data_IF_683355949633
#
_entry.id   IF_683355949633
#
_cell.length_a   1.000
_cell.length_b   1.000
_cell.length_c   1.000
_cell.angle_alpha   90.00
_cell.angle_beta   90.00
_cell.angle_gamma   90.00
#
_symmetry.space_group_name_H-M   'P 1'
#
loop_
_entity.id
_entity.type
_entity.pdbx_description
1 polymer ?
#
# COMPACT_ATOMS: atom_id res chain seq x y z
N UNK A 1 26.79 -48.37 70.56
CA UNK A 1 25.99 -48.09 69.50
C UNK A 1 24.98 -47.64 69.59
N UNK A 2 25.13 -46.32 69.61
CA UNK A 2 24.79 -44.98 70.17
C UNK A 2 22.74 -45.09 69.33
N UNK A 3 21.95 -44.91 70.06
CA UNK A 3 20.27 -44.81 69.60
C UNK A 3 19.66 -43.79 69.21
N UNK A 4 18.99 -43.76 67.67
CA UNK A 4 17.99 -42.57 67.83
C UNK A 4 17.90 -41.22 68.57
N UNK A 5 17.89 -40.02 67.63
CA UNK A 5 17.58 -38.94 67.89
C UNK A 5 15.86 -38.85 67.39
N UNK A 6 15.48 -38.07 69.04
CA UNK A 6 14.21 -37.57 69.09
C UNK A 6 14.14 -36.29 69.31
N UNK A 7 13.82 -35.11 68.49
CA UNK A 7 13.51 -33.88 68.65
C UNK A 7 11.86 -33.50 68.89
N UNK A 8 11.48 -32.25 69.73
CA UNK A 8 10.37 -32.73 70.09
C UNK A 8 9.75 -31.01 69.36
N UNK A 9 8.67 -31.37 68.94
CA UNK A 9 6.95 -30.43 68.07
C UNK A 9 7.46 -28.83 69.18
N UNK A 10 7.34 -27.91 68.23
CA UNK A 10 6.61 -26.82 67.73
C UNK A 10 5.99 -25.74 68.96
N UNK A 11 5.04 -24.81 69.40
CA UNK A 11 4.68 -24.12 68.22
C UNK A 11 4.45 -22.46 67.90
N UNK A 12 3.52 -22.07 67.03
CA UNK A 12 2.85 -20.53 66.96
C UNK A 12 3.38 -19.69 66.49
N UNK A 13 3.04 -18.71 65.43
CA UNK A 13 1.23 -18.61 65.16
C UNK A 13 1.69 -17.73 64.38
N UNK A 14 0.73 -17.51 63.29
CA UNK A 14 0.04 -16.08 62.56
C UNK A 14 1.35 -15.08 61.55
N UNK A 15 1.15 -14.34 60.49
CA UNK A 15 0.16 -14.31 59.86
C UNK A 15 -0.29 -13.65 58.12
N UNK A 16 -0.98 -14.47 57.48
CA UNK A 16 -1.56 -13.90 56.16
C UNK A 16 -1.04 -12.14 55.96
N UNK A 17 -0.07 -11.68 54.69
CA UNK A 17 -0.38 -10.61 54.24
C UNK A 17 -0.47 -11.19 52.24
N UNK A 18 -1.51 -11.18 51.42
CA UNK A 18 -1.41 -11.10 49.97
C UNK A 18 -0.47 -10.33 49.75
N UNK A 19 0.44 -10.50 49.02
CA UNK A 19 1.45 -9.23 47.84
C UNK A 19 0.79 -9.99 46.31
N UNK A 20 -0.47 -8.52 46.27
CA UNK A 20 -1.22 -8.24 44.47
C UNK A 20 -0.48 -8.01 43.73
N UNK A 21 0.33 -8.84 42.76
CA UNK A 21 0.86 -8.25 41.95
C UNK A 21 0.43 -7.40 40.89
N UNK A 22 0.67 -5.95 41.02
CA UNK A 22 0.01 -4.60 40.48
C UNK A 22 0.55 -5.07 38.90
N UNK A 23 -0.47 -5.41 38.30
CA UNK A 23 -0.54 -5.15 36.49
C UNK A 23 0.29 -3.92 36.18
N UNK A 24 1.65 -3.77 35.67
CA UNK A 24 1.58 -2.54 34.51
C UNK A 24 0.91 -2.38 33.37
N UNK A 25 -0.08 -1.61 33.10
CA UNK A 25 -0.74 -1.02 31.71
C UNK A 25 0.11 -0.31 31.00
N UNK A 26 0.87 -0.85 29.83
CA UNK A 26 1.60 -0.28 28.80
C UNK A 26 0.75 0.62 27.81
N UNK A 27 0.78 1.51 28.03
CA UNK A 27 -0.12 2.27 27.07
C UNK A 27 0.75 2.37 25.67
N UNK A 28 0.27 1.36 24.98
CA UNK A 28 1.27 1.57 23.39
C UNK A 28 0.04 3.02 22.79
N UNK A 29 0.42 4.13 23.35
CA UNK A 29 -0.11 5.21 22.54
C UNK A 29 1.32 6.03 22.33
N UNK A 30 1.45 6.43 21.18
CA UNK A 30 2.75 6.91 20.50
C UNK A 30 3.46 5.69 19.81
N UNK A 31 3.30 5.37 18.83
CA UNK A 31 4.21 5.53 17.89
C UNK A 31 4.17 4.94 16.85
N UNK A 32 3.39 6.16 15.71
CA UNK A 32 3.45 6.20 14.33
C UNK A 32 3.67 7.62 13.72
N UNK A 33 5.25 7.87 13.03
CA UNK A 33 5.24 9.16 12.66
C UNK A 33 4.41 9.67 11.66
N UNK A 34 3.80 10.31 11.52
CA UNK A 34 2.80 11.36 10.46
C UNK A 34 3.77 11.75 9.25
N UNK A 35 3.49 11.33 7.86
CA UNK A 35 4.26 11.53 6.50
C UNK A 35 4.28 12.42 6.48
N UNK A 36 4.06 13.82 6.84
CA UNK A 36 4.25 15.61 6.68
C UNK A 36 5.89 15.73 6.81
N UNK A 37 6.70 14.88 7.34
CA UNK A 37 8.23 15.10 8.19
C UNK A 37 8.84 14.37 7.70
N UNK A 38 8.76 13.60 6.67
CA UNK A 38 9.72 12.96 5.48
C UNK A 38 10.22 13.55 4.41
N UNK A 39 9.48 14.53 3.99
CA UNK A 39 9.56 14.99 2.33
C UNK A 39 10.06 16.46 2.65
N UNK A 40 10.86 16.85 3.95
CA UNK A 40 11.70 18.02 3.98
C UNK A 40 13.01 17.51 4.24
N UNK A 41 13.50 16.58 4.78
CA UNK A 41 14.91 16.18 4.65
C UNK A 41 15.24 15.49 3.54
N UNK A 42 15.06 15.94 2.24
CA UNK A 42 15.79 15.62 0.78
C UNK A 42 16.08 16.72 0.47
N UNK A 43 16.02 17.91 0.91
CA UNK A 43 16.84 19.48 0.41
C UNK A 43 17.59 20.22 0.88
N UNK A 44 18.20 19.63 2.00
CA UNK A 44 19.15 20.38 2.42
C UNK A 44 20.63 19.23 2.29
N UNK A 45 21.40 19.84 1.50
CA UNK A 45 22.66 19.54 0.86
C UNK A 45 23.68 20.28 1.83
N UNK A 46 24.12 19.15 2.52
CA UNK A 46 25.71 19.79 3.27
C UNK A 46 26.80 19.33 2.52
N UNK A 47 27.55 19.90 2.32
CA UNK A 47 29.06 20.31 1.84
C UNK A 47 29.81 19.68 3.04
N UNK A 48 30.50 18.62 2.59
CA UNK A 48 31.29 17.93 3.55
C UNK A 48 32.54 17.49 2.59
N UNK A 49 34.00 18.15 2.59
CA UNK A 49 35.08 18.05 2.33
C UNK A 49 35.92 16.76 2.00
N UNK A 50 36.53 16.37 0.64
CA UNK A 50 37.09 15.24 0.63
C UNK A 50 38.73 15.21 1.09
N UNK A 51 39.11 13.89 1.76
CA UNK A 51 40.22 13.78 1.79
C UNK A 51 40.96 13.32 0.36
N UNK A 52 42.36 13.71 0.10
CA UNK A 52 43.36 12.90 -0.88
C UNK A 52 43.56 11.31 -0.80
N UNK A 53 43.08 10.92 -1.66
CA UNK A 53 43.89 9.63 -1.27
C UNK A 53 44.14 8.94 -2.89
N UNK A 54 45.49 8.77 -3.04
CA UNK A 54 45.86 8.35 -4.25
C UNK A 54 45.69 6.66 -4.33
N UNK A 55 44.89 6.81 -5.07
CA UNK A 55 44.50 5.24 -5.65
C UNK A 55 44.97 4.68 -6.89
N UNK A 56 45.61 3.99 -7.61
CA UNK A 56 46.07 3.46 -8.71
C UNK A 56 44.91 2.98 -9.97
N UNK A 57 44.53 3.18 -10.86
CA UNK A 57 43.44 2.78 -11.95
C UNK A 57 43.43 1.83 -12.42
N UNK A 58 43.04 0.85 -11.94
CA UNK A 58 42.83 -0.23 -12.62
C UNK A 58 41.95 -0.50 -13.49
N UNK A 59 41.87 -0.30 -14.81
CA UNK A 59 40.83 -0.91 -16.40
C UNK A 59 39.87 -1.71 -15.63
N UNK A 60 38.89 -1.66 -15.97
CA UNK A 60 37.59 -2.25 -16.05
C UNK A 60 37.07 -2.38 -17.51
N UNK A 61 36.86 -3.41 -18.25
CA UNK A 61 36.49 -3.60 -19.77
C UNK A 61 34.97 -2.75 -19.33
N UNK A 62 34.39 -2.04 -20.51
CA UNK A 62 33.25 -1.64 -20.88
C UNK A 62 32.63 -2.83 -21.08
N UNK A 63 31.75 -3.03 -20.26
CA UNK A 63 30.13 -3.21 -20.31
C UNK A 63 29.00 -3.12 -21.40
N UNK A 64 28.65 -3.43 -22.41
CA UNK A 64 27.99 -2.68 -23.21
C UNK A 64 26.63 -3.27 -23.23
N UNK A 65 26.32 -1.30 -22.86
CA UNK A 65 25.00 -1.44 -22.41
C UNK A 65 23.81 -1.51 -23.60
N UNK A 66 23.10 -2.87 -22.86
CA UNK A 66 21.46 -2.93 -23.95
C UNK A 66 20.76 -2.04 -23.94
N UNK A 67 20.27 -1.38 -25.21
CA UNK A 67 19.37 -0.52 -24.61
C UNK A 67 17.59 -1.31 -24.26
N UNK A 68 17.53 -0.67 -23.32
CA UNK A 68 15.82 -0.85 -22.66
C UNK A 68 14.74 0.19 -24.26
N UNK A 69 14.25 0.06 -24.85
CA UNK A 69 13.15 0.27 -25.58
C UNK A 69 12.46 1.33 -24.82
N UNK A 70 12.92 2.32 -24.60
CA UNK A 70 11.19 3.77 -24.42
C UNK A 70 10.84 3.76 -25.15
N UNK A 71 9.60 2.68 -25.58
CA UNK A 71 8.70 3.32 -26.44
C UNK A 71 7.43 3.55 -25.15
N UNK A 72 6.49 4.37 -25.10
CA UNK A 72 5.47 5.06 -24.50
C UNK A 72 5.58 6.32 -23.81
N UNK A 73 6.76 7.00 -23.85
CA UNK A 73 6.60 8.17 -22.76
C UNK A 73 6.38 9.31 -24.13
N UNK A 74 5.73 10.79 -24.29
CA UNK A 74 5.35 11.76 -25.24
C UNK A 74 4.63 10.78 -26.86
N UNK A 75 3.56 10.93 -26.27
CA UNK A 75 2.15 11.29 -27.40
C UNK A 75 1.39 12.53 -26.50
N UNK A 76 2.00 13.98 -26.22
CA UNK A 76 1.66 15.02 -26.12
C UNK A 76 2.69 15.57 -26.19
N UNK A 77 3.52 16.47 -27.22
CA UNK A 77 3.22 17.89 -27.55
C UNK A 77 3.23 18.56 -28.56
N UNK A 78 2.70 18.91 -29.49
CA UNK A 78 2.64 20.03 -30.41
C UNK A 78 3.57 19.88 -31.47
N UNK A 79 2.17 19.74 -33.09
CA UNK A 79 2.32 20.43 -34.16
C UNK A 79 1.16 20.53 -34.91
N UNK A 80 0.75 22.01 -34.95
CA UNK A 80 0.22 22.54 -36.04
C UNK A 80 0.23 24.45 -36.02
N UNK A 81 1.17 25.02 -36.87
CA UNK A 81 1.33 26.40 -37.24
C UNK A 81 0.35 27.41 -37.74
N UNK A 82 -0.01 27.87 -37.81
CA UNK A 82 -0.18 29.30 -38.34
C UNK A 82 -0.48 29.04 -39.72
N UNK A 83 -1.48 29.48 -39.99
CA UNK A 83 -2.46 30.80 -40.77
C UNK A 83 -3.59 31.18 -41.13
N UNK A 84 -4.05 32.38 -41.45
CA UNK A 84 -4.65 32.74 -41.72
C UNK A 84 -5.30 34.51 -41.21
N UNK A 85 -4.50 35.62 -41.70
CA UNK A 85 -4.72 36.97 -41.51
C UNK A 85 -6.06 36.89 -42.05
N UNK A 86 -6.98 37.48 -41.09
CA UNK A 86 -8.72 38.40 -41.97
C UNK A 86 -9.01 39.67 -41.38
N UNK A 87 -7.81 40.29 -41.56
CA UNK A 87 -7.93 41.91 -41.25
C UNK A 87 -9.20 42.44 -41.80
N UNK A 88 -10.11 42.50 -41.09
CA UNK A 88 -11.17 42.99 -41.90
C UNK A 88 -11.39 44.31 -41.12
N UNK A 89 -10.90 45.59 -41.94
CA UNK A 89 -11.18 46.91 -41.89
C UNK A 89 -12.61 47.30 -41.21
N UNK A 90 -13.06 47.64 -40.13
CA UNK A 90 -14.21 48.54 -40.15
C UNK A 90 -13.80 49.90 -39.65
N UNK A 91 -13.84 51.03 -40.32
CA UNK A 91 -14.00 52.33 -39.61
C UNK A 91 -15.59 52.86 -38.56
N UNK A 92 -15.41 52.86 -38.05
CA UNK A 92 -16.55 54.33 -37.18
C UNK A 92 -16.00 54.55 -36.20
N UNK A 93 -16.29 55.72 -35.87
CA UNK A 93 -15.41 56.52 -34.46
C UNK A 93 -17.41 56.40 -33.58
N UNK A 94 -17.84 56.92 -32.26
CA UNK A 94 -18.35 56.89 -30.94
C UNK A 94 -19.29 57.36 -31.15
N UNK A 95 -20.31 56.57 -30.46
CA UNK A 95 -21.43 56.92 -30.07
C UNK A 95 -22.08 56.12 -28.64
N UNK A 96 -21.99 56.68 -27.28
CA UNK A 96 -22.91 56.09 -25.96
C UNK A 96 -23.81 56.20 -26.15
N UNK A 97 -24.33 55.00 -25.72
CA UNK A 97 -25.56 55.30 -25.18
C UNK A 97 -25.81 53.47 -24.67
N UNK A 98 -26.69 53.53 -23.32
CA UNK A 98 -26.48 51.79 -22.77
C UNK A 98 -27.68 51.25 -23.26
N UNK A 99 -27.44 49.72 -23.28
CA UNK A 99 -28.15 49.26 -22.71
C UNK A 99 -28.38 47.59 -22.49
N UNK A 100 -28.78 47.58 -21.14
CA UNK A 100 -28.79 46.20 -20.30
C UNK A 100 -29.47 45.23 -20.70
N UNK A 101 -28.85 44.03 -20.78
CA UNK A 101 -29.29 42.71 -20.68
C UNK A 101 -28.21 42.07 -20.88
N UNK A 102 -27.12 41.06 -19.87
CA UNK A 102 -27.42 39.68 -19.61
C UNK A 102 -27.25 38.89 -20.43
N UNK A 103 -26.86 37.70 -19.70
CA UNK A 103 -26.09 37.07 -18.89
C UNK A 103 -25.00 35.84 -19.29
N UNK A 104 -23.95 36.06 -18.30
CA UNK A 104 -23.57 34.32 -17.99
C UNK A 104 -23.06 33.76 -18.71
N UNK A 105 -21.27 33.73 -19.41
CA UNK A 105 -20.43 32.89 -19.56
C UNK A 105 -18.84 33.07 -18.49
N UNK A 106 -18.75 32.84 -17.86
CA UNK A 106 -17.66 32.69 -16.79
C UNK A 106 -18.04 31.60 -15.98
N UNK A 107 -17.34 30.12 -15.89
CA UNK A 107 -17.57 29.14 -15.40
C UNK A 107 -16.27 28.37 -15.82
N UNK A 108 -14.88 29.15 -16.12
CA UNK A 108 -13.80 27.96 -15.73
C UNK A 108 -14.09 27.20 -14.93
N UNK A 109 -14.04 25.88 -14.71
CA UNK A 109 -14.23 24.75 -14.14
C UNK A 109 -13.23 24.49 -14.03
N UNK A 110 -11.93 24.64 -13.07
CA UNK A 110 -10.46 24.00 -12.98
C UNK A 110 -10.67 22.45 -12.77
N UNK A 111 -9.84 21.36 -12.93
CA UNK A 111 -10.10 19.82 -12.47
C UNK A 111 -10.26 20.01 -11.54
N UNK A 112 -11.69 20.03 -10.44
CA UNK A 112 -11.81 19.47 -9.40
C UNK A 112 -10.93 18.10 -9.60
N UNK A 113 -10.35 18.09 -8.07
CA UNK A 113 -9.52 16.74 -7.86
C UNK A 113 -11.09 16.57 -7.03
N UNK A 114 -12.06 14.80 -7.94
CA UNK A 114 -12.61 14.19 -7.62
C UNK A 114 -12.76 14.19 -5.88
N UNK A 115 -13.57 14.36 -5.02
CA UNK A 115 -14.41 14.67 -4.04
C UNK A 115 -13.86 12.93 -2.93
N UNK A 116 -13.11 13.99 -1.96
CA UNK A 116 -13.33 13.33 -0.43
C UNK A 116 -14.86 13.43 -0.40
N UNK A 117 -15.19 11.87 -0.87
CA UNK A 117 -16.99 11.72 -0.68
C UNK A 117 -16.85 11.82 1.09
N UNK A 118 -17.88 13.31 1.03
CA UNK A 118 -18.61 13.94 2.36
C UNK A 118 -18.92 12.52 3.30
N UNK A 119 -18.57 12.50 4.79
CA UNK A 119 -18.73 11.37 5.34
C UNK A 119 -20.15 12.03 5.78
N UNK A 120 -20.96 10.98 5.03
CA UNK A 120 -22.76 11.00 5.34
C UNK A 120 -23.06 10.22 6.39
N UNK A 121 -23.34 10.28 7.54
CA UNK A 121 -23.54 9.97 9.04
C UNK A 121 -24.43 8.80 8.87
N UNK A 122 -25.65 9.51 7.93
CA UNK A 122 -27.12 8.60 7.69
C UNK A 122 -26.28 7.25 6.49
N UNK A 123 -25.38 7.11 6.13
CA UNK A 123 -24.69 5.75 5.41
C UNK A 123 -25.27 4.76 5.80
N UNK A 124 -25.22 3.67 5.59
CA UNK A 124 -26.09 2.53 5.85
C UNK A 124 -25.23 1.40 6.40
N UNK A 125 -25.09 1.13 7.73
CA UNK A 125 -24.08 -0.21 7.92
C UNK A 125 -23.40 -1.26 7.43
N UNK A 126 -22.47 -1.60 7.36
CA UNK A 126 -22.12 -2.55 6.21
C UNK A 126 -22.80 -3.41 7.05
N UNK A 127 -23.28 -4.41 5.66
CA UNK A 127 -24.01 -6.06 5.73
C UNK A 127 -22.87 -6.98 6.44
N UNK A 128 -23.40 -8.22 6.88
CA UNK A 128 -22.85 -9.06 7.01
C UNK A 128 -22.07 -9.77 6.21
N UNK A 129 -22.23 -9.90 5.10
CA UNK A 129 -21.07 -9.60 3.95
C UNK A 129 -20.28 -8.66 3.70
N UNK A 130 -20.64 -7.67 3.76
CA UNK A 130 -19.56 -6.80 3.49
C UNK A 130 -18.07 -7.04 4.73
N UNK A 131 -18.79 -7.08 6.11
CA UNK A 131 -18.15 -7.19 7.16
C UNK A 131 -16.49 -8.44 6.69
N UNK A 132 -17.57 -9.30 6.38
CA UNK A 132 -16.47 -10.45 5.75
C UNK A 132 -15.65 -10.34 4.94
N UNK A 133 -16.04 -9.97 3.95
CA UNK A 133 -15.52 -9.70 2.28
C UNK A 133 -14.33 -8.13 3.21
N UNK A 134 -14.39 -7.51 3.68
CA UNK A 134 -13.18 -6.89 4.07
C UNK A 134 -12.51 -7.08 4.90
N UNK A 135 -13.15 -8.16 6.21
CA UNK A 135 -12.21 -8.92 7.14
C UNK A 135 -10.82 -9.96 6.34
N UNK A 136 -11.39 -10.74 5.20
CA UNK A 136 -10.86 -11.20 4.93
C UNK A 136 -9.87 -11.12 3.77
N UNK A 137 -10.24 -10.07 2.87
CA UNK A 137 -9.55 -9.28 1.94
C UNK A 137 -8.23 -7.94 2.81
N UNK A 138 -8.59 -7.91 3.67
CA UNK A 138 -7.48 -7.02 4.33
C UNK A 138 -6.45 -8.54 4.87
N UNK A 139 -6.90 -9.44 5.59
CA UNK A 139 -5.89 -10.75 6.14
C UNK A 139 -5.22 -11.16 4.90
N UNK A 140 -6.24 -11.31 3.81
CA UNK A 140 -5.12 -11.86 2.52
C UNK A 140 -4.17 -11.02 1.57
N UNK A 141 -4.24 -9.44 2.07
CA UNK A 141 -3.54 -8.07 1.39
C UNK A 141 -2.37 -8.17 2.35
N UNK A 142 -2.95 -8.35 3.46
CA UNK A 142 -1.40 -7.82 4.28
C UNK A 142 -0.76 -9.29 4.42
N UNK A 143 -1.30 -10.38 3.86
CA UNK A 143 -0.26 -11.69 4.30
C UNK A 143 0.27 -11.56 2.73
N UNK A 144 0.25 -11.23 1.46
CA UNK A 144 0.65 -10.72 0.27
C UNK A 144 1.61 -9.66 0.63
N UNK A 145 1.56 -8.31 1.43
CA UNK A 145 2.68 -7.43 1.50
C UNK A 145 3.42 -7.83 2.68
N UNK A 146 3.17 -8.98 3.34
CA UNK A 146 4.39 -9.52 4.49
C UNK A 146 5.14 -10.41 3.66
N UNK A 147 4.88 -11.23 3.13
CA UNK A 147 5.67 -12.56 2.18
C UNK A 147 6.44 -11.56 0.65
N UNK A 148 5.88 -10.55 0.38
CA UNK A 148 6.22 -9.81 -1.01
C UNK A 148 7.62 -8.73 -0.20
N UNK A 149 7.10 -8.07 1.25
CA UNK A 149 8.42 -7.42 1.88
C UNK A 149 9.58 -7.98 2.19
N UNK A 150 9.37 -9.48 2.04
CA UNK A 150 10.74 -10.15 2.47
C UNK A 150 11.27 -10.88 1.29
N UNK A 151 10.09 -10.53 -0.17
CA UNK A 151 11.20 -11.52 -1.05
C UNK A 151 11.91 -10.36 -1.98
N UNK A 152 11.35 -9.06 -2.07
CA UNK A 152 12.36 -7.71 -2.58
C UNK A 152 13.51 -7.69 -1.72
N UNK A 153 13.97 -8.08 -0.31
CA UNK A 153 15.44 -8.18 -0.03
C UNK A 153 15.87 -10.11 -0.30
N UNK A 154 15.11 -10.93 -0.67
CA UNK A 154 15.50 -12.44 -0.37
C UNK A 154 15.23 -13.33 -1.79
N UNK A 155 15.12 -12.21 -2.80
CA UNK A 155 14.18 -13.10 -4.18
C UNK A 155 15.21 -13.24 -4.83
N UNK A 156 16.08 -14.36 -5.70
CA UNK A 156 17.46 -14.33 -6.85
C UNK A 156 17.12 -13.50 -7.66
N UNK A 157 16.16 -14.00 -8.58
CA UNK A 157 15.63 -13.30 -9.63
C UNK A 157 15.29 -11.91 -9.61
N UNK A 158 15.72 -11.01 -10.40
CA UNK A 158 15.04 -9.67 -10.66
C UNK A 158 13.55 -9.87 -10.71
N UNK A 159 13.20 -10.27 -11.30
CA UNK A 159 11.87 -9.95 -11.76
C UNK A 159 10.72 -10.54 -10.52
N UNK A 160 11.14 -11.50 -10.07
CA UNK A 160 10.65 -11.82 -8.72
C UNK A 160 10.81 -10.83 -7.58
N UNK A 161 11.90 -10.12 -7.41
CA UNK A 161 12.19 -8.80 -6.94
C UNK A 161 10.92 -7.67 -7.64
N UNK A 162 11.12 -7.09 -8.46
CA UNK A 162 10.37 -6.07 -9.31
C UNK A 162 9.10 -6.82 -9.04
N UNK A 163 8.44 -7.52 -9.07
CA UNK A 163 7.37 -8.13 -8.74
C UNK A 163 6.66 -7.95 -7.46
N UNK A 164 7.76 -8.25 -6.41
CA UNK A 164 7.55 -8.27 -5.12
C UNK A 164 7.71 -6.59 -4.36
N UNK A 165 7.99 -5.65 -5.01
CA UNK A 165 7.82 -4.21 -4.80
C UNK A 165 6.57 -3.67 -5.63
N UNK A 166 6.11 -4.49 -6.54
CA UNK A 166 5.10 -3.93 -7.54
C UNK A 166 3.78 -4.35 -6.39
N UNK A 167 3.93 -5.75 -5.96
CA UNK A 167 2.76 -6.22 -4.91
C UNK A 167 2.67 -5.64 -3.60
N UNK A 168 4.22 -5.03 -2.99
CA UNK A 168 3.72 -4.86 -1.90
C UNK A 168 2.90 -2.88 -1.81
N UNK A 169 3.16 -2.43 -2.93
CA UNK A 169 2.98 -0.83 -2.94
C UNK A 169 1.70 -0.96 -3.55
N UNK A 170 1.16 -1.92 -4.54
CA UNK A 170 -0.10 -2.12 -5.00
C UNK A 170 -1.24 -2.58 -3.78
N UNK A 171 -0.95 -3.57 -3.17
CA UNK A 171 -1.92 -3.93 -1.62
C UNK A 171 -1.68 -3.12 -1.10
N UNK A 172 -0.57 -2.46 -0.51
CA UNK A 172 -0.72 -1.30 0.28
C UNK A 172 -1.97 -0.44 0.43
N UNK A 173 -1.85 0.01 -1.30
CA UNK A 173 -2.77 1.01 -1.64
C UNK A 173 -4.30 1.07 -1.55
N UNK A 174 -4.39 -0.37 -2.22
CA UNK A 174 -5.69 -1.04 -2.09
C UNK A 174 -6.73 -1.11 -0.94
N UNK A 175 -5.42 -1.95 0.24
CA UNK A 175 -5.75 -1.74 1.44
C UNK A 175 -6.15 -0.73 2.16
N UNK A 176 -5.43 0.14 1.96
CA UNK A 176 -5.94 1.83 2.77
C UNK A 176 -7.20 2.17 2.62
N UNK A 177 -7.60 2.34 0.94
CA UNK A 177 -8.34 2.91 0.68
C UNK A 177 -9.84 1.48 1.34
N UNK A 178 -9.89 0.04 1.08
CA UNK A 178 -10.96 -0.62 1.83
C UNK A 178 -10.81 -0.40 3.17
N UNK A 179 -9.53 -0.28 4.00
CA UNK A 179 -9.56 0.23 5.79
C UNK A 179 -10.46 1.60 5.79
N UNK A 180 -10.15 2.72 4.93
CA UNK A 180 -11.01 3.74 4.95
C UNK A 180 -12.51 3.92 4.33
N UNK A 181 -12.93 3.30 3.43
CA UNK A 181 -14.13 2.69 3.50
C UNK A 181 -14.91 1.88 4.48
N UNK A 182 -13.96 1.03 5.10
CA UNK A 182 -15.00 0.02 6.14
C UNK A 182 -15.38 1.22 7.56
N UNK A 183 -13.91 2.50 7.90
CA UNK A 183 -14.33 3.07 8.73
C UNK A 183 -14.84 4.31 8.40
N UNK A 184 -15.78 4.77 7.21
CA UNK A 184 -16.33 5.19 6.82
C UNK A 184 -17.51 4.72 7.30
N UNK A 185 -17.73 3.51 7.15
CA UNK A 185 -19.32 2.94 7.74
C UNK A 185 -19.33 2.01 8.87
N UNK A 186 -18.59 2.09 10.22
CA UNK A 186 -18.49 1.80 11.45
C UNK A 186 -17.92 0.24 11.32
N UNK A 187 -17.12 -0.21 10.76
CA UNK A 187 -16.60 -1.09 10.06
C UNK A 187 -15.42 -1.33 10.57
N UNK A 188 -14.97 -0.94 11.42
CA UNK A 188 -13.54 -1.37 12.35
C UNK A 188 -13.09 -2.39 12.39
N UNK A 189 -13.90 -3.21 13.39
CA UNK A 189 -14.01 -4.64 13.94
C UNK A 189 -13.82 -5.73 12.39
N UNK A 190 -13.97 -5.18 11.41
CA UNK A 190 -13.76 -6.13 10.13
C UNK A 190 -12.48 -5.65 9.85
N UNK A 191 -11.53 -4.88 10.03
CA UNK A 191 -10.38 -5.03 9.57
C UNK A 191 -9.84 -6.10 9.88
N UNK A 192 -9.26 -7.31 8.96
CA UNK A 192 -8.73 -8.75 9.44
C UNK A 192 -7.50 -8.31 9.63
N UNK A 193 -6.54 -8.86 10.51
CA UNK A 193 -4.69 -8.89 10.64
C UNK A 193 -4.19 -9.99 10.31
N UNK A 194 -2.99 -10.04 9.90
CA UNK A 194 -1.87 -10.91 9.09
C UNK A 194 -1.43 -11.92 10.55
N UNK A 195 -1.80 -13.33 9.87
CA UNK A 195 -0.62 -14.09 10.82
C UNK A 195 0.99 -13.96 10.62
N UNK A 196 2.25 -13.98 11.41
CA UNK A 196 3.04 -14.28 11.09
C UNK A 196 3.70 -15.64 10.27
N UNK A 197 2.53 -16.66 10.30
CA UNK A 197 3.22 -17.96 9.97
C UNK A 197 3.81 -17.97 8.43
N UNK A 198 3.00 -17.65 7.62
CA UNK A 198 3.55 -17.50 6.02
C UNK A 198 4.84 -17.18 5.81
N UNK A 199 5.55 -15.26 7.03
CA UNK A 199 6.88 -14.88 6.41
C UNK A 199 7.60 -16.14 7.40
N UNK A 200 7.34 -17.02 7.75
CA UNK A 200 8.57 -17.64 8.70
C UNK A 200 8.76 -18.81 7.80
N UNK A 201 7.44 -19.55 7.04
CA UNK A 201 7.47 -20.43 6.24
C UNK A 201 8.43 -20.51 4.96
N UNK A 202 8.17 -19.19 4.48
CA UNK A 202 9.66 -18.54 3.40
C UNK A 202 10.44 -18.82 3.94
N UNK A 203 10.60 -17.92 5.38
CA UNK A 203 12.34 -17.74 5.61
C UNK A 203 12.69 -19.26 5.91
N UNK A 204 12.04 -20.23 5.89
CA UNK A 204 12.83 -21.55 5.76
C UNK A 204 13.28 -22.24 4.56
N UNK A 205 12.75 -21.56 3.42
CA UNK A 205 13.15 -22.09 2.12
C UNK A 205 14.72 -21.54 1.95
N UNK A 206 15.06 -22.71 1.40
CA UNK A 206 17.02 -22.33 0.36
C UNK A 206 16.54 -21.27 -0.76
N UNK A 207 17.73 -20.86 -0.68
CA UNK A 207 17.98 -19.69 -1.67
C UNK A 207 17.56 -20.51 -2.85
N UNK A 208 17.66 -21.11 -3.17
CA UNK A 208 17.28 -21.99 -5.35
C UNK A 208 15.50 -21.71 -5.32
N UNK A 209 15.10 -22.42 -3.77
CA UNK A 209 13.81 -22.66 -3.53
C UNK A 209 13.01 -21.69 -3.08
N UNK A 210 13.11 -20.41 -3.28
CA UNK A 210 13.04 -19.40 -2.53
C UNK A 210 11.97 -18.55 -3.26
N UNK A 211 12.47 -18.08 -4.54
CA UNK A 211 11.54 -17.47 -5.69
C UNK A 211 9.73 -18.25 -5.71
N UNK A 212 10.56 -19.32 -6.01
CA UNK A 212 9.19 -20.54 -6.42
C UNK A 212 8.08 -20.15 -5.17
N UNK A 213 8.54 -20.23 -4.27
CA UNK A 213 7.88 -20.88 -3.09
C UNK A 213 6.84 -19.72 -2.61
N UNK A 214 7.88 -18.24 -3.08
CA UNK A 214 6.96 -16.88 -2.89
C UNK A 214 6.38 -16.73 -3.85
N UNK A 215 6.39 -16.96 -5.02
CA UNK A 215 5.09 -17.10 -6.09
C UNK A 215 4.19 -17.87 -5.84
N UNK A 216 4.44 -19.43 -5.49
CA UNK A 216 2.83 -19.87 -5.32
C UNK A 216 2.28 -19.41 -4.28
N UNK A 217 2.83 -18.93 -2.95
CA UNK A 217 2.27 -18.21 -2.10
C UNK A 217 0.84 -17.43 -2.16
N UNK A 218 1.72 -16.03 -2.94
CA UNK A 218 1.10 -14.84 -3.84
C UNK A 218 0.30 -15.24 -4.54
N UNK A 219 0.31 -16.36 -5.37
CA UNK A 219 -0.37 -16.40 -6.47
C UNK A 219 -1.92 -17.07 -5.46
N UNK A 220 -1.55 -17.81 -4.58
CA UNK A 220 -3.03 -18.37 -3.82
C UNK A 220 -3.58 -17.00 -2.65
N UNK A 221 -2.77 -16.43 -2.71
CA UNK A 221 -3.39 -14.95 -2.09
C UNK A 221 -4.12 -13.93 -2.79
N UNK A 222 -3.69 -14.03 -4.60
CA UNK A 222 -4.47 -13.26 -5.35
C UNK A 222 -5.32 -14.12 -5.91
N UNK A 223 -5.32 -15.24 -5.81
CA UNK A 223 -6.74 -15.76 -6.39
C UNK A 223 -7.71 -16.16 -5.02
N UNK A 224 -7.68 -15.88 -3.70
CA UNK A 224 -8.31 -15.83 -2.93
C UNK A 224 -8.95 -14.02 -2.76
N UNK A 225 -8.36 -12.66 -3.24
CA UNK A 225 -8.54 -11.68 -3.42
C UNK A 225 -9.30 -11.65 -4.92
N UNK A 226 -8.86 -12.23 -5.43
CA UNK A 226 -9.99 -11.79 -6.98
C UNK A 226 -11.52 -12.79 -6.42
N UNK A 227 -11.82 -13.76 -5.57
CA UNK A 227 -12.84 -14.49 -5.41
C UNK A 227 -13.21 -13.67 -4.20
N UNK A 228 -13.21 -13.03 -3.61
CA UNK A 228 -13.62 -11.96 -2.69
C UNK A 228 -14.16 -10.70 -3.22
N UNK A 229 -13.40 -10.39 -4.10
CA UNK A 229 -13.67 -8.92 -5.37
C UNK A 229 -15.24 -9.81 -6.32
N UNK A 230 -14.71 -11.00 -6.82
CA UNK A 230 -15.92 -10.93 -7.44
C UNK A 230 -17.42 -11.22 -6.59
N UNK A 231 -17.30 -12.16 -5.78
CA UNK A 231 -18.29 -11.83 -4.48
C UNK A 231 -18.89 -10.59 -4.15
N UNK A 232 -17.97 -8.99 -4.15
CA UNK A 232 -18.54 -7.83 -3.54
C UNK A 232 -18.96 -7.08 -4.61
N UNK A 233 -18.66 -7.19 -5.85
CA UNK A 233 -19.29 -6.70 -6.64
C UNK A 233 -21.16 -6.90 -6.92
N UNK A 234 -21.54 -7.84 -6.33
CA UNK A 234 -23.13 -7.69 -5.93
C UNK A 234 -22.99 -7.06 -4.95
N UNK A 235 -22.68 -6.75 -4.12
CA UNK A 235 -22.87 -5.68 -2.70
C UNK A 235 -23.82 -4.98 -2.47
N UNK A 236 -25.01 -4.62 -1.78
CA UNK A 236 -25.79 -3.98 -1.57
C UNK A 236 -25.63 -2.42 -1.06
N UNK A 237 -24.27 -2.58 -0.53
CA UNK A 237 -23.38 -1.13 -0.77
C UNK A 237 -22.49 -0.77 -1.71
N UNK A 238 -23.34 0.50 -2.58
CA UNK A 238 -22.95 0.71 -3.66
C UNK A 238 -20.92 1.41 -3.63
N UNK A 239 -20.36 1.75 -2.54
CA UNK A 239 -18.96 1.50 -2.31
C UNK A 239 -18.26 0.31 -2.44
N UNK A 240 -18.98 -0.55 -1.55
CA UNK A 240 -18.21 -1.87 -1.35
C UNK A 240 -18.41 -2.89 -3.08
N UNK A 241 -19.56 -2.19 -3.89
CA UNK A 241 -19.70 -2.83 -5.00
C UNK A 241 -18.54 -2.13 -6.33
N UNK A 242 -18.51 -0.57 -5.83
CA UNK A 242 -17.25 -0.16 -6.66
C UNK A 242 -15.94 -0.46 -6.41
N UNK A 243 -15.92 -0.20 -5.16
CA UNK A 243 -14.39 -0.85 -4.50
C UNK A 243 -14.15 -2.63 -5.52
N UNK A 244 -14.63 -3.27 -5.27
CA UNK A 244 -14.45 -4.43 -6.32
C UNK A 244 -14.39 -4.73 -7.48
N UNK A 245 -15.54 -3.71 -8.10
CA UNK A 245 -15.35 -3.64 -9.50
C UNK A 245 -14.17 -3.08 -10.01
N UNK A 246 -13.75 -2.25 -9.02
CA UNK A 246 -12.06 -1.37 -9.41
C UNK A 246 -10.92 -1.84 -9.59
N UNK A 247 -10.89 -2.88 -8.86
CA UNK A 247 -9.88 -3.70 -8.44
C UNK A 247 -9.64 -5.02 -8.90
N UNK A 248 -10.75 -5.53 -9.33
CA UNK A 248 -10.55 -6.94 -10.01
C UNK A 248 -9.85 -7.40 -11.15
N UNK A 249 -9.67 -6.06 -11.83
CA UNK A 249 -8.76 -6.26 -13.05
C UNK A 249 -7.20 -6.57 -12.67
N UNK A 250 -7.03 -5.24 -11.54
CA UNK A 250 -5.99 -5.17 -10.61
C UNK A 250 -5.34 -6.38 -10.18
N UNK A 251 -6.28 -7.31 -9.55
CA UNK A 251 -5.74 -8.24 -9.26
C UNK A 251 -5.61 -9.66 -10.40
N UNK A 252 -6.65 -9.53 -10.94
CA UNK A 252 -6.39 -10.68 -12.28
C UNK A 252 -5.07 -10.43 -12.50
N UNK A 253 -4.72 -8.79 -13.04
CA UNK A 253 -3.40 -8.69 -13.82
C UNK A 253 -2.39 -9.25 -13.11
N UNK A 254 -1.96 -9.06 -11.53
CA UNK A 254 -1.08 -9.55 -10.54
C UNK A 254 -0.80 -11.12 -10.73
N UNK A 255 -1.72 -11.52 -10.83
CA UNK A 255 -2.20 -12.91 -11.15
C UNK A 255 -1.68 -13.55 -12.12
N UNK A 256 -1.93 -13.21 -13.45
CA UNK A 256 -0.83 -13.00 -14.84
C UNK A 256 0.38 -13.30 -14.68
N UNK A 257 0.90 -11.90 -14.00
CA UNK A 257 2.41 -11.35 -13.87
C UNK A 257 3.06 -12.45 -13.38
N UNK A 258 2.38 -12.87 -12.03
CA UNK A 258 3.02 -13.77 -11.28
C UNK A 258 3.08 -15.03 -11.73
N UNK A 259 1.93 -15.65 -12.68
CA UNK A 259 2.21 -17.03 -13.59
C UNK A 259 3.15 -16.92 -14.74
N UNK A 260 3.15 -15.86 -15.62
CA UNK A 260 4.48 -15.17 -16.41
C UNK A 260 5.95 -15.13 -15.87
N UNK A 261 6.01 -15.17 -14.56
CA UNK A 261 7.13 -14.97 -14.10
C UNK A 261 7.55 -16.60 -13.36
N UNK A 262 6.89 -17.34 -13.00
CA UNK A 262 6.73 -18.95 -12.60
C UNK A 262 7.39 -19.78 -13.56
N UNK A 263 6.33 -19.52 -15.16
CA UNK A 263 7.10 -19.51 -16.26
C UNK A 263 8.53 -19.71 -16.81
N UNK A 264 9.11 -18.74 -16.33
CA UNK A 264 10.22 -18.17 -16.86
C UNK A 264 11.53 -18.74 -16.00
N UNK A 265 11.14 -19.17 -14.60
CA UNK A 265 11.63 -19.59 -13.65
C UNK A 265 11.89 -20.96 -14.02
N UNK A 266 11.13 -22.27 -14.65
CA UNK A 266 11.32 -23.40 -15.44
C UNK A 266 12.16 -23.85 -16.45
#
# INVERSE_FOLDING_TARGET
MSWFRRVTSSPLRSSRERGRSRKRKCCWSHCFPSWKRVKQRMLAGSSGGLPTGRIKHRLMPRRRAFPYSAQNMKVFLRLLTLAGVGFWMVLTSPGAAETAAEANAQQLIAPEAGTSAEFNPAAPKLSRSDKRFIKKYTASSGHSIAISKQAVTRAVHADVRAYAETVVNTEELITGELVVLARRRGGEAAIGHTRSVAVEKLTKKSIDAYDEAYLKEVMGAHKTAIALLEKAVTSSDTYVAAFAVQYLAVMRDHLARARQIEKMLN
#
